data_IF_218790989447
#
_entry.id   IF_218790989447
#
_cell.length_a   1.000
_cell.length_b   1.000
_cell.length_c   1.000
_cell.angle_alpha   90.00
_cell.angle_beta   90.00
_cell.angle_gamma   90.00
#
_symmetry.space_group_name_H-M   'P 1'
#
loop_
_entity.id
_entity.type
_entity.pdbx_description
1 polymer ?
#
# COMPACT_ATOMS: atom_id res chain seq x y z
N UNK A 1 -7.77 -6.52 -16.32
CA UNK A 1 -8.11 -6.52 -15.00
C UNK A 1 -8.71 -5.20 -14.81
N UNK A 2 -8.58 -4.41 -14.46
CA UNK A 2 -8.48 -2.87 -14.17
C UNK A 2 -9.44 -2.30 -15.38
N UNK A 3 -7.80 -2.36 -16.62
CA UNK A 3 -8.47 -1.89 -17.97
C UNK A 3 -9.44 -2.77 -18.43
N UNK A 4 -9.75 -3.96 -17.61
CA UNK A 4 -10.81 -4.43 -18.54
C UNK A 4 -11.97 -3.47 -18.03
N UNK A 5 -12.16 -3.23 -17.20
CA UNK A 5 -13.54 -2.83 -16.39
C UNK A 5 -13.38 -0.80 -16.64
N UNK A 6 -12.59 -0.79 -17.48
CA UNK A 6 -12.61 0.62 -17.99
C UNK A 6 -13.91 0.93 -18.56
N UNK A 7 -14.44 2.57 -18.84
CA UNK A 7 -15.71 3.00 -18.98
C UNK A 7 -16.90 2.31 -18.54
N UNK A 8 -17.33 1.24 -17.38
CA UNK A 8 -17.85 0.79 -16.66
C UNK A 8 -17.93 1.25 -15.58
N UNK A 9 -17.00 1.57 -14.77
CA UNK A 9 -16.66 2.06 -13.22
C UNK A 9 -17.74 3.33 -13.13
N UNK A 10 -18.13 3.80 -11.78
CA UNK A 10 -18.71 5.15 -11.46
C UNK A 10 -17.35 5.59 -10.75
N UNK A 11 -16.80 5.08 -10.62
CA UNK A 11 -15.49 5.78 -9.67
C UNK A 11 -14.33 4.81 -9.15
N UNK A 12 -13.43 5.12 -8.66
CA UNK A 12 -12.46 4.68 -7.73
C UNK A 12 -12.28 5.27 -6.41
N UNK A 13 -12.30 3.75 -5.18
CA UNK A 13 -11.69 4.44 -3.81
C UNK A 13 -10.33 4.08 -3.50
N UNK A 14 -9.62 4.96 -3.22
CA UNK A 14 -8.27 4.78 -3.16
C UNK A 14 -7.80 4.74 -1.83
N UNK A 15 -6.68 4.20 -1.50
CA UNK A 15 -6.31 4.60 0.40
C UNK A 15 -5.16 5.46 0.51
N UNK A 16 -5.91 6.55 0.16
CA UNK A 16 -5.11 7.79 0.27
C UNK A 16 -5.48 8.49 1.32
N UNK A 17 -4.47 9.94 1.35
CA UNK A 17 -5.27 10.85 2.38
C UNK A 17 -6.10 11.63 1.53
N UNK A 18 -7.09 12.28 2.21
CA UNK A 18 -7.83 12.74 1.86
C UNK A 18 -7.87 14.23 1.19
N UNK A 19 -7.04 14.78 1.48
CA UNK A 19 -6.25 16.06 0.93
C UNK A 19 -5.72 16.25 -1.13
N UNK A 20 -5.75 14.04 -0.84
CA UNK A 20 -5.05 14.23 -2.68
C UNK A 20 -6.45 14.13 -3.45
N UNK A 21 -7.65 14.25 -2.57
CA UNK A 21 -9.09 13.61 -3.48
C UNK A 21 -8.90 14.63 -4.49
N UNK A 22 -8.88 16.32 -4.16
CA UNK A 22 -9.22 16.97 -5.24
C UNK A 22 -8.56 17.22 -6.21
N UNK A 23 -6.70 16.88 -6.33
CA UNK A 23 -5.98 16.86 -7.41
C UNK A 23 -5.91 15.52 -7.77
N UNK A 24 -6.36 14.29 -7.78
CA UNK A 24 -6.86 12.93 -8.22
C UNK A 24 -7.73 12.67 -9.25
N UNK A 25 -8.99 13.86 -8.88
CA UNK A 25 -9.60 13.87 -9.30
C UNK A 25 -9.36 15.21 -10.80
N UNK A 26 -8.67 16.19 -10.67
CA UNK A 26 -8.07 16.84 -11.66
C UNK A 26 -7.42 16.28 -12.62
N UNK A 27 -6.92 15.61 -12.31
CA UNK A 27 -5.28 14.58 -13.10
C UNK A 27 -6.36 13.66 -13.62
N UNK A 28 -7.30 12.93 -13.24
CA UNK A 28 -8.21 11.37 -13.61
C UNK A 28 -8.92 12.54 -14.67
N UNK A 29 -9.25 13.74 -14.73
CA UNK A 29 -10.07 14.61 -16.32
C UNK A 29 -9.33 14.93 -16.54
N UNK A 30 -7.88 14.48 -16.96
CA UNK A 30 -7.03 15.67 -17.63
C UNK A 30 -6.60 16.68 -17.40
N UNK A 31 -7.23 17.52 -16.33
CA UNK A 31 -6.91 19.21 -16.32
C UNK A 31 -5.98 19.58 -15.89
N UNK A 32 -4.86 18.79 -14.71
CA UNK A 32 -3.69 19.01 -14.57
C UNK A 32 -2.63 17.72 -15.08
N UNK A 33 -1.98 18.07 -15.49
CA UNK A 33 -0.90 17.16 -15.84
C UNK A 33 0.12 16.64 -14.85
N UNK A 34 0.78 15.18 -14.90
CA UNK A 34 1.25 14.19 -14.00
C UNK A 34 2.05 15.38 -12.79
N UNK A 35 3.11 15.70 -13.31
CA UNK A 35 4.33 16.85 -12.51
C UNK A 35 3.42 17.69 -11.21
N UNK A 36 1.65 18.30 -11.24
CA UNK A 36 1.20 18.88 -10.83
C UNK A 36 0.54 17.85 -9.75
N UNK A 37 0.55 16.66 -10.16
CA UNK A 37 0.19 15.75 -8.94
C UNK A 37 1.46 15.29 -8.09
N UNK A 38 1.97 14.83 -8.64
CA UNK A 38 3.76 14.82 -7.86
C UNK A 38 4.30 16.00 -6.88
N UNK A 39 3.80 17.22 -7.61
CA UNK A 39 4.02 18.28 -6.51
C UNK A 39 3.07 18.35 -5.07
N UNK A 40 1.58 17.72 -5.28
CA UNK A 40 1.01 17.94 -4.34
C UNK A 40 0.98 16.78 -3.53
N UNK A 41 1.05 15.57 -4.46
CA UNK A 41 1.79 14.61 -2.96
C UNK A 41 3.12 15.25 -2.16
N UNK A 42 3.86 15.55 -3.12
CA UNK A 42 4.98 15.71 -2.07
C UNK A 42 5.06 16.89 -0.92
N UNK A 43 3.86 17.54 -1.57
CA UNK A 43 3.56 18.62 -0.31
C UNK A 43 2.70 17.81 0.79
N UNK A 44 1.82 17.28 0.33
CA UNK A 44 1.00 16.50 1.36
C UNK A 44 1.54 15.87 2.35
N UNK A 45 2.68 14.61 1.67
CA UNK A 45 3.52 13.29 2.25
C UNK A 45 5.15 13.84 2.39
N UNK A 46 5.07 14.58 2.19
CA UNK A 46 6.52 15.43 2.27
C UNK A 46 7.76 14.53 2.20
N UNK A 47 8.40 14.11 3.55
CA UNK A 47 9.60 13.32 3.19
C UNK A 47 9.18 11.69 2.91
N UNK A 48 7.81 11.27 2.87
CA UNK A 48 7.71 9.62 2.77
C UNK A 48 7.41 9.83 0.79
N UNK A 49 6.59 10.89 0.14
CA UNK A 49 6.14 10.92 -1.29
C UNK A 49 7.34 10.57 -2.15
N UNK A 50 8.38 9.81 -1.65
CA UNK A 50 9.28 8.99 -2.83
C UNK A 50 9.01 7.68 -2.75
N UNK A 51 9.14 6.95 -1.36
CA UNK A 51 9.11 5.94 -1.44
C UNK A 51 7.46 5.07 -1.59
N UNK A 52 6.06 6.40 -1.36
CA UNK A 52 5.16 6.09 -1.81
C UNK A 52 4.72 6.36 -3.66
N UNK A 53 5.38 6.82 -3.74
CA UNK A 53 5.22 7.07 -5.62
C UNK A 53 5.79 5.95 -6.18
N UNK A 54 7.30 5.05 -5.76
CA UNK A 54 7.47 4.23 -6.28
C UNK A 54 6.55 2.98 -6.01
N UNK A 55 5.68 3.05 -5.29
CA UNK A 55 4.63 1.93 -5.15
C UNK A 55 3.52 2.47 -5.80
N UNK A 56 3.12 3.62 -6.20
CA UNK A 56 1.38 4.29 -6.54
C UNK A 56 1.92 4.87 -7.90
N UNK A 57 2.83 4.74 -8.57
CA UNK A 57 3.27 5.56 -9.72
C UNK A 57 2.41 4.57 -10.88
N UNK A 58 2.43 3.46 -10.62
CA UNK A 58 1.51 2.80 -11.87
C UNK A 58 0.21 2.77 -12.02
N UNK A 59 -0.19 2.90 -10.97
CA UNK A 59 -1.88 3.08 -10.86
C UNK A 59 -2.04 4.91 -11.02
N UNK A 60 -1.23 5.61 -10.25
CA UNK A 60 -1.46 6.99 -10.99
C UNK A 60 -1.33 7.29 -12.42
N UNK A 61 -0.42 6.40 -13.15
CA UNK A 61 -0.39 6.92 -14.21
C UNK A 61 -1.40 5.79 -15.38
N UNK A 62 -2.01 5.09 -15.20
CA UNK A 62 -3.16 4.46 -15.35
C UNK A 62 -4.50 5.03 -15.49
N UNK A 63 -4.61 6.17 -14.13
CA UNK A 63 -6.08 6.66 -13.47
C UNK A 63 -6.88 7.65 -15.12
N UNK A 64 -5.90 8.44 -15.54
CA UNK A 64 -6.79 8.92 -16.87
C UNK A 64 -7.09 8.12 -17.84
N UNK A 65 -6.31 7.06 -18.03
CA UNK A 65 -7.03 5.85 -19.49
C UNK A 65 -7.95 4.93 -18.94
N UNK A 66 -8.05 4.74 -17.40
CA UNK A 66 -9.48 3.97 -16.54
C UNK A 66 -10.65 5.37 -17.11
N UNK A 67 -10.72 6.34 -17.16
CA UNK A 67 -12.34 6.55 -17.25
C UNK A 67 -13.28 7.18 -16.39
N UNK A 68 -12.63 6.87 -15.21
CA UNK A 68 -13.18 7.12 -14.10
C UNK A 68 -13.94 8.15 -13.61
N UNK A 69 -15.14 8.70 -13.21
CA UNK A 69 -15.63 9.53 -13.44
C UNK A 69 -15.41 10.52 -11.95
N UNK A 70 -15.06 9.77 -10.73
CA UNK A 70 -14.73 9.98 -9.05
C UNK A 70 -13.56 9.20 -9.05
N UNK A 71 -12.68 9.84 -8.43
CA UNK A 71 -11.55 9.06 -7.75
C UNK A 71 -11.98 9.77 -6.41
N UNK A 72 -12.04 8.74 -4.97
CA UNK A 72 -12.16 9.08 -3.78
C UNK A 72 -11.15 8.62 -2.84
N UNK A 73 -10.95 9.47 -1.76
CA UNK A 73 -10.32 8.53 -0.76
C UNK A 73 -10.90 8.48 0.18
N UNK A 74 -10.06 7.67 1.20
CA UNK A 74 -10.60 6.81 2.74
C UNK A 74 -9.82 7.41 3.60
N UNK A 75 -8.67 7.09 3.20
CA UNK A 75 -7.68 7.83 4.52
C UNK A 75 -7.95 9.58 5.04
N UNK A 76 -7.77 9.54 6.47
CA UNK A 76 -8.70 10.91 6.77
C UNK A 76 -6.96 12.11 6.57
N UNK A 77 -6.27 11.53 6.50
CA UNK A 77 -5.22 12.73 6.49
C UNK A 77 -3.43 11.89 6.31
N UNK A 78 -2.46 12.49 5.43
CA UNK A 78 -1.45 12.21 5.43
C UNK A 78 -0.27 11.81 6.69
N UNK A 79 -0.89 12.82 7.81
CA UNK A 79 -0.26 12.59 8.86
C UNK A 79 -0.91 11.49 10.07
N UNK A 80 -1.79 11.21 10.03
CA UNK A 80 -2.55 10.16 10.64
C UNK A 80 -1.72 9.06 10.17
N UNK A 81 -1.54 8.69 9.02
CA UNK A 81 -1.12 7.39 8.30
C UNK A 81 0.26 7.53 9.05
N UNK A 82 1.23 8.42 8.83
CA UNK A 82 2.39 8.01 9.27
C UNK A 82 2.66 8.29 10.60
N UNK A 83 1.17 9.00 11.70
CA UNK A 83 1.97 8.60 13.03
C UNK A 83 1.84 7.23 12.91
N UNK A 84 0.59 6.62 12.66
CA UNK A 84 0.39 4.99 12.37
C UNK A 84 1.24 3.82 12.22
N UNK A 85 1.98 4.49 10.90
CA UNK A 85 2.68 3.64 10.17
C UNK A 85 4.55 3.87 11.64
N UNK A 86 4.86 4.96 11.92
CA UNK A 86 5.79 5.27 12.68
C UNK A 86 5.04 4.58 14.47
N UNK A 87 4.15 4.30 14.56
CA UNK A 87 3.55 3.34 16.10
C UNK A 87 4.10 1.66 15.85
N UNK A 88 3.97 1.47 14.50
CA UNK A 88 4.10 0.39 13.69
C UNK A 88 5.30 -0.32 14.18
N UNK A 89 6.28 0.48 13.48
CA UNK A 89 7.98 0.42 13.76
C UNK A 89 8.37 0.61 14.85
N UNK A 90 7.74 1.28 15.86
CA UNK A 90 8.07 2.20 17.28
C UNK A 90 8.07 0.83 17.83
N UNK A 91 6.80 -0.12 17.32
CA UNK A 91 6.22 -1.78 18.23
C UNK A 91 7.18 -2.56 17.67
N UNK A 92 7.43 -2.82 16.48
CA UNK A 92 8.32 -3.94 15.88
C UNK A 92 9.87 -3.80 16.30
N UNK A 93 10.40 -2.41 16.38
CA UNK A 93 11.27 -2.12 17.03
C UNK A 93 11.69 -2.33 18.72
N UNK A 94 10.52 -2.42 19.27
CA UNK A 94 10.54 -2.62 20.50
C UNK A 94 10.62 -4.33 20.81
N UNK A 95 9.92 -5.14 19.86
CA UNK A 95 9.43 -6.44 19.77
C UNK A 95 11.12 -7.09 19.34
N UNK A 96 11.89 -6.76 18.53
CA UNK A 96 13.01 -6.78 17.82
C UNK A 96 14.22 -7.00 19.17
N UNK A 97 13.74 -5.98 20.14
CA UNK A 97 14.97 -5.95 21.01
C UNK A 97 14.81 -6.40 22.35
N UNK A 98 13.64 -6.43 22.26
CA UNK A 98 12.91 -7.24 24.08
C UNK A 98 12.63 -8.56 23.80
N UNK A 99 12.38 -8.69 22.64
CA UNK A 99 11.63 -10.11 22.09
C UNK A 99 10.28 -10.06 22.98
N UNK A 100 9.59 -9.54 23.57
CA UNK A 100 8.35 -9.44 23.91
C UNK A 100 7.13 -8.37 22.99
N UNK A 101 6.07 -9.43 22.58
CA UNK A 101 5.29 -8.52 22.13
C UNK A 101 4.01 -8.34 22.95
N UNK A 102 3.27 -7.47 22.41
CA UNK A 102 1.71 -7.75 23.13
C UNK A 102 0.72 -6.97 22.10
N UNK A 103 -0.01 -8.17 22.19
CA UNK A 103 -1.18 -8.17 20.75
C UNK A 103 -2.03 -7.10 20.89
N UNK A 104 -2.23 -6.68 22.44
CA UNK A 104 -3.88 -5.89 22.14
C UNK A 104 -2.62 -4.37 21.69
N UNK A 105 -1.27 -4.27 22.12
CA UNK A 105 -1.11 -2.66 21.59
C UNK A 105 -0.65 -2.93 19.88
N UNK A 106 -0.36 -3.92 19.67
CA UNK A 106 -0.44 -4.38 18.25
C UNK A 106 -1.68 -4.44 17.65
N UNK A 107 -2.90 -4.62 17.95
CA UNK A 107 -4.51 -4.80 18.01
C UNK A 107 -5.02 -3.11 17.44
N UNK A 108 -4.30 -2.47 18.34
CA UNK A 108 -4.45 -0.89 18.86
C UNK A 108 -4.32 -0.34 17.59
N UNK A 109 -2.93 -0.72 17.18
CA UNK A 109 -1.94 0.54 16.45
C UNK A 109 -2.30 -0.12 15.09
N UNK A 110 -2.60 -1.51 14.59
CA UNK A 110 -3.06 -1.67 13.61
C UNK A 110 -4.45 -0.65 13.07
N UNK A 111 -5.44 -0.32 14.13
CA UNK A 111 -6.38 0.02 13.71
C UNK A 111 -7.50 -0.63 12.78
N UNK A 112 -8.47 0.14 12.19
CA UNK A 112 -9.51 -0.77 11.53
C UNK A 112 -10.09 0.75 10.69
N UNK A 113 -9.58 0.34 9.15
CA UNK A 113 -10.28 1.28 8.18
C UNK A 113 -11.48 0.60 7.61
N UNK A 114 -12.67 1.33 7.73
CA UNK A 114 -14.20 1.47 7.61
C UNK A 114 -14.05 2.05 5.86
N UNK A 115 -14.46 1.52 4.88
CA UNK A 115 -14.74 2.48 3.79
C UNK A 115 -15.98 1.75 3.48
N UNK A 116 -16.97 2.85 3.13
CA UNK A 116 -18.38 2.88 2.69
C UNK A 116 -18.35 2.40 1.56
N UNK A 117 -18.99 1.43 1.04
CA UNK A 117 -19.56 0.66 -0.04
C UNK A 117 -20.37 0.94 -0.74
N UNK A 118 -19.84 1.48 -2.19
CA UNK A 118 -20.74 2.33 -2.77
C UNK A 118 -20.59 1.54 -4.29
N UNK A 119 -22.14 0.78 -4.57
CA UNK A 119 -22.30 0.38 -6.04
C UNK A 119 -21.81 0.96 -7.23
N UNK A 120 -20.58 0.60 -7.97
CA UNK A 120 -20.24 1.01 -9.30
C UNK A 120 -18.45 1.40 -9.10
N UNK A 121 -18.09 1.40 -7.41
CA UNK A 121 -16.88 1.69 -7.30
C UNK A 121 -16.07 0.39 -6.99
N UNK A 122 -15.00 0.75 -7.29
CA UNK A 122 -13.73 -0.23 -7.24
C UNK A 122 -12.44 0.41 -6.10
N UNK A 123 -11.84 -0.80 -5.79
CA UNK A 123 -11.02 0.04 -4.71
C UNK A 123 -10.00 -1.34 -5.05
N UNK A 124 -8.36 -0.28 -5.08
CA UNK A 124 -6.89 -1.18 -5.13
C UNK A 124 -6.13 -0.86 -4.48
N UNK A 125 -6.48 -1.92 -3.36
CA UNK A 125 -5.72 -1.82 -1.83
C UNK A 125 -4.71 -3.31 -1.68
N UNK A 126 -3.97 -3.01 -0.40
CA UNK A 126 -3.03 -4.47 -0.56
C UNK A 126 -4.07 -4.89 0.46
N UNK A 127 -5.05 -4.55 1.11
CA UNK A 127 -5.73 -5.13 2.76
C UNK A 127 -7.09 -4.53 1.90
N UNK A 128 -8.32 -5.69 1.54
CA UNK A 128 -9.68 -5.68 1.32
C UNK A 128 -10.16 -4.61 2.82
N UNK A 129 -10.87 -3.81 3.11
CA UNK A 129 -11.46 -3.12 4.17
C UNK A 129 -12.76 -3.86 3.96
N UNK A 130 -13.46 -3.46 5.62
CA UNK A 130 -14.26 -4.60 5.70
C UNK A 130 -15.34 -4.31 4.71
N UNK A 131 -15.56 -5.25 4.76
CA UNK A 131 -17.17 -5.21 3.87
C UNK A 131 -16.55 -5.51 2.57
N UNK A 132 -15.25 -5.62 1.78
CA UNK A 132 -15.32 -5.77 0.60
C UNK A 132 -14.27 -7.26 0.62
N UNK A 133 -14.94 -8.01 -0.58
CA UNK A 133 -14.21 -9.03 -1.49
C UNK A 133 -12.99 -8.67 -2.13
N UNK A 134 -11.69 -8.61 -1.92
CA UNK A 134 -10.14 -8.77 -2.55
C UNK A 134 -10.83 -10.07 -3.53
N UNK A 135 -10.39 -9.96 -5.25
CA UNK A 135 -9.85 -10.70 -5.60
C UNK A 135 -8.41 -10.60 -5.98
N UNK A 136 -7.62 -11.90 -5.87
CA UNK A 136 -6.53 -12.01 -5.69
C UNK A 136 -5.98 -12.48 -6.95
N UNK A 137 -4.67 -11.79 -7.98
CA UNK A 137 -4.81 -11.87 -9.23
C UNK A 137 -3.27 -11.88 -9.45
N UNK A 138 -2.57 -11.90 -8.45
CA UNK A 138 -1.25 -12.07 -8.55
C UNK A 138 -0.18 -13.36 -8.26
N UNK A 139 -0.85 -14.01 -7.76
CA UNK A 139 -1.10 -15.85 -7.30
C UNK A 139 0.52 -15.55 -6.61
N UNK A 140 0.98 -14.81 -6.22
CA UNK A 140 2.09 -14.63 -5.20
C UNK A 140 2.06 -14.20 -3.51
N UNK A 141 2.80 -15.34 -2.67
CA UNK A 141 1.70 -14.67 -1.17
C UNK A 141 2.32 -13.33 -1.39
N UNK A 142 1.31 -13.08 -0.24
CA UNK A 142 1.52 -11.40 -0.05
C UNK A 142 2.75 -11.00 1.17
N UNK A 143 3.44 -10.01 1.25
CA UNK A 143 4.54 -9.71 1.92
C UNK A 143 3.59 -9.36 3.82
N UNK A 144 4.67 -9.70 4.27
CA UNK A 144 4.27 -9.81 5.79
C UNK A 144 2.85 -8.85 6.85
N UNK A 145 4.00 -7.36 5.69
CA UNK A 145 3.03 -6.04 6.26
C UNK A 145 1.90 -5.97 5.81
N UNK A 146 1.25 -6.65 5.05
CA UNK A 146 -0.41 -6.63 4.28
C UNK A 146 -1.25 -7.89 4.75
N UNK A 147 -0.33 -8.70 5.58
CA UNK A 147 -1.32 -9.94 5.91
C UNK A 147 -1.94 -9.79 7.71
N UNK A 148 -1.15 -9.12 8.05
CA UNK A 148 -1.47 -8.18 9.53
C UNK A 148 -2.85 -7.76 9.60
N UNK A 149 -4.05 -8.39 10.26
CA UNK A 149 -4.91 -8.06 10.35
C UNK A 149 -5.27 -8.28 12.22
N UNK A 150 -5.42 -7.45 12.79
CA UNK A 150 -6.22 -7.63 13.85
C UNK A 150 -7.11 -8.00 14.58
N UNK A 151 -8.09 -8.60 13.57
CA UNK A 151 -8.89 -10.07 13.57
C UNK A 151 -8.55 -11.13 13.88
N UNK A 152 -7.23 -11.65 13.34
CA UNK A 152 -6.29 -12.48 13.05
C UNK A 152 -5.29 -12.76 13.55
N UNK A 153 -4.42 -11.68 14.59
CA UNK A 153 -3.43 -11.27 15.06
C UNK A 153 -3.01 -12.51 15.42
N UNK A 154 -1.48 -12.61 15.49
CA UNK A 154 -0.81 -14.11 16.02
C UNK A 154 0.22 -13.58 16.58
N UNK A 155 1.00 -13.78 17.34
CA UNK A 155 2.56 -13.48 18.07
C UNK A 155 3.16 -13.92 16.49
N UNK A 156 3.01 -15.42 15.84
CA UNK A 156 3.82 -15.23 14.59
C UNK A 156 3.75 -14.75 14.04
N UNK A 157 2.78 -14.02 13.34
CA UNK A 157 2.15 -13.26 12.53
C UNK A 157 3.47 -11.57 12.80
N UNK A 158 3.06 -11.37 14.09
CA UNK A 158 4.28 -10.12 14.89
C UNK A 158 5.01 -10.34 14.40
N UNK A 159 5.69 -11.52 14.56
CA UNK A 159 7.44 -11.69 14.70
C UNK A 159 7.76 -12.09 13.22
N UNK A 160 6.77 -12.23 12.45
CA UNK A 160 7.20 -12.11 10.74
C UNK A 160 7.33 -10.93 10.35
N UNK A 161 6.31 -10.20 10.38
CA UNK A 161 6.33 -8.71 10.27
C UNK A 161 7.49 -8.44 10.50
N UNK A 162 8.22 -8.05 12.35
CA UNK A 162 9.38 -7.90 13.04
C UNK A 162 10.15 -8.35 11.77
N UNK A 163 10.66 -9.58 11.73
CA UNK A 163 11.45 -9.79 10.66
C UNK A 163 11.40 -9.46 9.56
N UNK A 164 10.49 -8.88 8.53
CA UNK A 164 10.62 -8.56 7.46
C UNK A 164 11.00 -7.44 7.44
N UNK A 165 10.71 -6.76 8.43
CA UNK A 165 11.06 -4.92 8.43
C UNK A 165 12.33 -4.81 8.76
N UNK A 166 13.40 -5.61 9.99
CA UNK A 166 14.44 -5.78 9.96
C UNK A 166 15.65 -6.05 8.81
N UNK A 167 14.95 -7.31 8.09
CA UNK A 167 15.96 -8.17 7.48
C UNK A 167 15.97 -8.06 6.20
N UNK A 168 15.07 -7.29 5.97
CA UNK A 168 14.35 -7.22 4.44
C UNK A 168 14.24 -5.89 3.97
N UNK A 169 13.32 -5.38 4.66
CA UNK A 169 13.13 -4.08 4.56
C UNK A 169 14.29 -3.23 4.42
N UNK A 170 15.07 -3.17 5.49
CA UNK A 170 15.94 -1.99 6.05
C UNK A 170 17.20 -2.60 5.28
N UNK A 171 17.23 -3.50 4.76
CA UNK A 171 18.20 -4.12 3.78
C UNK A 171 18.19 -3.94 2.25
N UNK A 172 17.16 -3.49 1.98
CA UNK A 172 17.14 -3.47 0.48
C UNK A 172 17.10 -2.01 -0.38
N UNK A 173 17.26 -1.62 -1.33
CA UNK A 173 17.19 -0.68 -2.08
C UNK A 173 15.57 0.12 -1.88
N UNK A 174 14.74 -0.59 -1.98
CA UNK A 174 13.18 -0.46 -2.32
C UNK A 174 12.26 -1.93 -1.91
N UNK A 175 11.39 -1.33 -1.86
CA UNK A 175 10.39 -2.73 -1.14
C UNK A 175 10.26 -3.77 -1.89
N UNK A 176 10.43 -3.78 -3.34
CA UNK A 176 10.64 -4.59 -4.48
C UNK A 176 11.84 -5.63 -4.37
N UNK A 177 12.53 -4.99 -3.85
CA UNK A 177 14.20 -5.39 -3.81
C UNK A 177 13.44 -6.56 -2.44
N UNK A 178 12.70 -5.70 -1.52
CA UNK A 178 12.84 -6.58 -0.16
C UNK A 178 12.06 -7.70 -0.15
N UNK A 179 10.77 -7.49 -0.82
CA UNK A 179 10.08 -8.69 -1.19
C UNK A 179 10.52 -9.74 -1.96
N UNK A 180 11.06 -9.27 -3.10
CA UNK A 180 11.77 -10.60 -3.99
C UNK A 180 12.89 -11.35 -3.14
N UNK A 181 13.60 -10.59 -2.33
CA UNK A 181 14.51 -11.15 -1.38
C UNK A 181 13.87 -12.20 -0.46
N UNK A 182 12.60 -11.31 0.08
CA UNK A 182 11.67 -12.43 1.47
C UNK A 182 11.46 -13.41 0.38
N UNK A 183 10.87 -13.78 -0.29
CA UNK A 183 10.34 -14.26 -1.56
C UNK A 183 11.00 -15.44 -1.63
N UNK A 184 12.10 -15.45 -1.98
CA UNK A 184 13.44 -16.44 -2.20
C UNK A 184 13.82 -17.19 -0.79
N UNK A 185 14.02 -16.52 -0.32
CA UNK A 185 15.07 -16.57 1.55
C UNK A 185 13.41 -17.39 2.30
N UNK A 186 12.51 -16.95 1.86
CA UNK A 186 11.50 -17.50 3.18
C UNK A 186 10.43 -18.67 2.28
N UNK A 187 10.07 -18.19 1.44
CA UNK A 187 9.22 -18.92 0.85
C UNK A 187 10.04 -19.74 -0.32
N UNK A 188 11.05 -19.74 -0.50
CA UNK A 188 11.29 -20.42 -1.38
C UNK A 188 11.13 -20.36 -3.32
N UNK A 189 10.52 -19.25 -3.04
CA UNK A 189 10.06 -19.10 -4.74
C UNK A 189 11.04 -18.15 -5.33
N UNK A 190 11.62 -18.62 -6.48
CA UNK A 190 12.13 -17.75 -7.43
C UNK A 190 11.91 -17.40 -8.91
N UNK A 191 11.38 -16.10 -9.09
CA UNK A 191 10.57 -15.29 -9.80
C UNK A 191 11.80 -14.11 -10.28
N UNK A 192 12.22 -15.46 -11.55
CA UNK A 192 13.66 -14.12 -11.99
C UNK A 192 12.86 -12.90 -13.32
N UNK A 193 11.39 -13.24 -13.67
CA UNK A 193 11.05 -12.37 -14.29
C UNK A 193 11.23 -11.03 -13.36
N UNK A 194 10.44 -10.74 -12.06
CA UNK A 194 10.17 -9.91 -11.73
C UNK A 194 11.66 -9.13 -10.99
N UNK A 195 12.67 -9.93 -11.02
CA UNK A 195 14.42 -9.36 -11.03
C UNK A 195 14.41 -8.78 -11.99
N UNK A 196 14.22 -9.12 -13.39
CA UNK A 196 14.62 -8.59 -14.46
C UNK A 196 13.97 -7.26 -14.69
N UNK A 197 12.84 -7.25 -14.74
CA UNK A 197 11.49 -5.96 -14.18
C UNK A 197 12.10 -5.12 -13.63
N UNK A 198 12.73 -5.57 -12.32
CA UNK A 198 13.09 -4.18 -11.11
C UNK A 198 14.46 -3.62 -11.94
N UNK A 199 15.65 -4.80 -12.25
CA UNK A 199 16.43 -4.18 -12.92
C UNK A 199 16.14 -2.88 -14.06
N UNK A 200 15.33 -2.75 -14.60
CA UNK A 200 14.47 -2.70 -15.95
C UNK A 200 14.23 -1.01 -14.92
N UNK A 201 13.99 -0.91 -14.04
CA UNK A 201 12.85 0.00 -13.65
C UNK A 201 14.04 1.06 -12.31
N UNK A 202 14.92 0.15 -12.32
CA UNK A 202 15.92 0.54 -11.10
C UNK A 202 16.98 1.68 -11.72
N UNK A 203 17.05 1.83 -13.06
CA UNK A 203 17.66 2.62 -13.74
C UNK A 203 17.10 4.29 -13.86
#
# INVERSE_FOLDING_TARGET
>A
MLMELAGELEGIVLPYPKELERVLNLYARGVVGYQRLVEAIRESMQGFSSSWLWVEEPLLLALPRLGVRRVLCYLRSAAEVFSSAAELVSLAFRARVTGRIDLEEWRKALGSISVEVKEGYVTVASRAPRGLHAQDTWGLPYPPAETLDPASLSEEAVREYVEYVFNYITRSRNLDEAYLRWLEEKKGLKVPELWDLLRLIAR
#
